data_IF_273844090020
#
_entry.id   IF_273844090020
#
_cell.length_a   1.000
_cell.length_b   1.000
_cell.length_c   1.000
_cell.angle_alpha   90.00
_cell.angle_beta   90.00
_cell.angle_gamma   90.00
#
_symmetry.space_group_name_H-M   'P 1'
#
loop_
_entity.id
_entity.type
_entity.pdbx_description
1 polymer ?
#
# COMPACT_ATOMS: atom_id res chain seq x y z
N UNK A 1 -57.16 -27.60 -16.80
CA UNK A 1 -55.39 -27.94 -16.14
C UNK A 1 -55.05 -26.38 -16.92
N UNK A 2 -54.83 -25.45 -16.17
CA UNK A 2 -54.38 -24.10 -15.88
C UNK A 2 -53.85 -23.63 -15.05
N UNK A 3 -52.80 -24.00 -14.22
CA UNK A 3 -51.94 -24.08 -13.54
C UNK A 3 -50.73 -23.30 -13.43
N UNK A 4 -50.15 -22.91 -14.39
CA UNK A 4 -48.61 -22.69 -14.77
C UNK A 4 -48.48 -21.27 -15.32
N UNK A 5 -49.75 -20.72 -15.12
CA UNK A 5 -49.47 -18.96 -15.36
C UNK A 5 -49.14 -18.24 -14.22
N UNK A 6 -49.48 -19.00 -13.18
CA UNK A 6 -48.84 -18.05 -11.60
C UNK A 6 -47.64 -18.41 -11.30
N UNK A 7 -46.66 -19.21 -11.46
CA UNK A 7 -45.97 -20.17 -11.48
C UNK A 7 -44.63 -18.99 -12.02
N UNK A 8 -45.15 -18.82 -12.99
CA UNK A 8 -43.93 -18.23 -14.25
C UNK A 8 -43.67 -16.59 -14.07
N UNK A 9 -44.79 -16.10 -13.91
CA UNK A 9 -45.17 -14.71 -12.94
C UNK A 9 -44.16 -14.26 -11.96
N UNK A 10 -44.34 -14.93 -10.95
CA UNK A 10 -43.51 -15.03 -9.80
C UNK A 10 -41.97 -15.11 -9.88
N UNK A 11 -41.65 -16.05 -10.99
CA UNK A 11 -40.23 -16.54 -11.22
C UNK A 11 -39.84 -15.47 -11.88
N UNK A 12 -40.45 -14.82 -12.63
CA UNK A 12 -39.96 -13.48 -13.87
C UNK A 12 -39.69 -12.33 -12.33
N UNK A 13 -40.76 -12.00 -11.59
CA UNK A 13 -40.79 -11.06 -10.46
C UNK A 13 -38.89 -10.90 -9.86
N UNK A 14 -39.21 -12.37 -9.53
CA UNK A 14 -37.65 -12.24 -8.56
C UNK A 14 -36.12 -12.10 -9.53
N UNK A 15 -36.75 -12.48 -10.57
CA UNK A 15 -35.21 -12.31 -11.31
C UNK A 15 -35.00 -11.25 -11.75
N UNK A 16 -35.94 -9.86 -11.78
CA UNK A 16 -36.34 -8.36 -11.94
C UNK A 16 -35.65 -7.77 -10.54
N UNK A 17 -36.21 -8.05 -9.54
CA UNK A 17 -35.49 -7.42 -7.97
C UNK A 17 -34.47 -7.96 -7.72
N UNK A 18 -33.69 -8.71 -8.12
CA UNK A 18 -32.10 -9.81 -7.82
C UNK A 18 -31.41 -8.70 -9.11
N UNK A 19 -31.83 -8.04 -10.23
CA UNK A 19 -30.88 -7.82 -11.15
C UNK A 19 -30.76 -5.88 -10.60
N UNK A 20 -32.05 -5.72 -9.92
CA UNK A 20 -31.99 -4.08 -9.36
C UNK A 20 -31.54 -3.57 -8.03
N UNK A 21 -31.13 -5.21 -7.32
CA UNK A 21 -30.34 -4.55 -5.98
C UNK A 21 -29.42 -3.75 -5.97
N UNK A 22 -29.06 -2.48 -5.44
CA UNK A 22 -27.70 -1.74 -5.11
C UNK A 22 -26.67 -2.10 -4.96
N UNK A 23 -26.54 -3.51 -4.04
CA UNK A 23 -25.49 -4.25 -3.56
C UNK A 23 -24.51 -4.88 -4.51
N UNK A 24 -24.91 -4.71 -6.04
CA UNK A 24 -24.03 -5.37 -7.00
C UNK A 24 -23.18 -4.53 -8.22
N UNK A 25 -23.29 -2.69 -7.01
CA UNK A 25 -22.44 -2.19 -7.77
C UNK A 25 -21.44 -0.98 -6.62
N UNK A 26 -21.24 -1.95 -5.70
CA UNK A 26 -20.14 -1.43 -4.99
C UNK A 26 -19.05 -2.19 -5.29
N UNK A 27 -18.66 -1.18 -6.62
CA UNK A 27 -17.31 -1.76 -7.17
C UNK A 27 -16.34 -0.83 -5.93
N UNK A 28 -15.87 -1.07 -5.07
CA UNK A 28 -14.42 -0.33 -4.25
C UNK A 28 -13.86 -0.07 -5.46
N UNK A 29 -13.94 1.20 -5.58
CA UNK A 29 -12.57 2.39 -6.37
C UNK A 29 -11.28 2.07 -5.31
N UNK A 30 -10.55 1.33 -5.24
CA UNK A 30 -9.30 1.25 -4.65
C UNK A 30 -8.60 2.66 -4.60
N UNK A 31 -8.18 3.06 -3.74
CA UNK A 31 -7.72 4.14 -4.25
C UNK A 31 -6.11 4.13 -5.26
N UNK A 32 -6.49 4.79 -5.80
CA UNK A 32 -4.85 4.67 -7.15
C UNK A 32 -3.89 5.19 -5.97
N UNK A 33 -2.87 4.12 -5.81
CA UNK A 33 -1.81 4.51 -4.97
C UNK A 33 -0.46 3.85 -5.53
N UNK A 34 0.52 4.92 -5.61
CA UNK A 34 1.94 4.78 -6.50
C UNK A 34 2.56 4.91 -5.75
N UNK A 35 3.86 3.46 -6.08
CA UNK A 35 5.10 3.55 -4.94
C UNK A 35 6.62 3.99 -5.40
N UNK A 36 7.14 4.74 -4.16
CA UNK A 36 8.32 5.26 -4.37
C UNK A 36 9.17 4.67 -3.55
N UNK A 37 10.75 4.42 -4.02
CA UNK A 37 11.71 3.86 -3.29
C UNK A 37 13.12 4.69 -3.54
N UNK A 38 13.54 4.39 -2.23
CA UNK A 38 14.96 4.75 -2.14
C UNK A 38 15.67 3.67 -1.63
N UNK A 39 17.05 3.84 -2.36
CA UNK A 39 18.58 2.54 -1.62
C UNK A 39 19.70 3.16 -1.70
N UNK A 40 20.20 2.75 -0.65
CA UNK A 40 21.12 2.77 -0.14
C UNK A 40 22.23 1.73 0.18
N UNK A 41 24.12 1.52 0.01
CA UNK A 41 24.61 0.53 0.52
C UNK A 41 24.57 0.47 2.35
N UNK A 42 24.58 -0.48 2.24
CA UNK A 42 24.99 -0.70 3.73
C UNK A 42 26.18 -1.92 4.18
N UNK A 43 27.02 -1.39 5.37
CA UNK A 43 28.31 -2.12 5.42
C UNK A 43 27.71 -3.50 6.21
N UNK A 44 28.80 -4.56 6.17
CA UNK A 44 28.64 -5.43 7.13
C UNK A 44 28.58 -4.70 8.61
N UNK A 45 27.64 -5.92 9.10
CA UNK A 45 27.77 -5.16 10.73
C UNK A 45 26.98 -4.03 10.88
N UNK A 46 26.45 -3.59 10.39
CA UNK A 46 26.57 -1.81 10.12
C UNK A 46 24.84 -1.17 10.56
N UNK A 47 25.00 -0.50 10.78
CA UNK A 47 23.58 0.41 11.22
C UNK A 47 22.98 1.34 10.15
N UNK A 48 21.60 1.38 9.56
CA UNK A 48 21.19 2.34 8.42
C UNK A 48 19.97 2.67 9.48
N UNK A 49 19.71 4.13 8.70
CA UNK A 49 18.60 4.66 8.64
C UNK A 49 18.05 5.42 7.47
N UNK A 50 17.35 4.50 6.67
CA UNK A 50 17.09 5.20 5.46
C UNK A 50 15.06 5.44 5.16
N UNK A 51 15.21 6.36 4.10
CA UNK A 51 13.44 6.59 3.79
C UNK A 51 12.90 6.91 2.68
N UNK A 52 12.08 6.92 2.55
CA UNK A 52 11.32 6.92 1.30
C UNK A 52 10.10 7.73 1.29
N UNK A 53 9.64 8.98 0.50
CA UNK A 53 8.89 10.18 0.34
C UNK A 53 7.87 10.38 -0.78
N UNK A 54 6.86 10.34 -0.48
CA UNK A 54 5.81 10.84 -1.43
C UNK A 54 6.10 11.64 -1.78
N UNK A 55 5.70 12.37 -3.07
CA UNK A 55 5.85 13.83 -3.60
C UNK A 55 5.14 14.25 -3.00
N UNK A 56 4.91 16.21 -3.57
CA UNK A 56 3.62 16.77 -2.97
C UNK A 56 2.56 16.50 -3.48
N UNK A 57 1.09 16.32 -2.63
CA UNK A 57 -0.19 16.59 -2.62
C UNK A 57 -0.91 15.12 -2.71
N UNK A 58 0.20 14.10 -2.26
CA UNK A 58 0.02 12.89 -1.82
C UNK A 58 0.16 12.58 -0.08
N UNK A 59 -0.18 11.72 0.15
CA UNK A 59 -0.36 11.20 1.34
C UNK A 59 0.16 9.96 1.39
N UNK A 60 1.02 9.36 2.57
CA UNK A 60 2.03 8.04 2.64
C UNK A 60 1.08 7.49 3.18
N UNK A 61 0.65 5.85 2.62
CA UNK A 61 -0.39 5.19 2.99
C UNK A 61 0.15 3.68 3.69
N UNK A 62 1.59 3.77 3.70
CA UNK A 62 2.36 3.05 4.65
C UNK A 62 3.84 2.56 3.65
N UNK A 63 4.55 1.32 4.04
CA UNK A 63 5.95 1.09 3.25
C UNK A 63 6.26 0.02 3.62
N UNK A 64 7.42 -0.22 2.96
CA UNK A 64 8.02 -1.62 2.91
C UNK A 64 9.58 -1.40 3.17
N UNK A 65 10.70 -2.20 3.54
CA UNK A 65 11.59 -2.57 3.23
C UNK A 65 12.45 -3.96 2.87
N UNK A 66 13.98 -3.83 1.68
CA UNK A 66 14.35 -5.57 1.79
C UNK A 66 15.57 -5.12 1.77
N UNK A 67 16.40 -5.59 2.79
CA UNK A 67 17.52 -5.66 2.77
C UNK A 67 18.44 -7.22 1.88
N UNK A 68 19.19 -6.32 0.58
CA UNK A 68 19.86 -7.46 -0.11
C UNK A 68 21.40 -7.68 0.13
N UNK A 69 21.67 -9.02 -0.30
CA UNK A 69 23.15 -9.09 0.04
C UNK A 69 23.51 -8.55 -1.10
N UNK A 70 24.85 -7.76 -1.42
CA UNK A 70 25.38 -6.73 -2.53
C UNK A 70 25.66 -7.46 -3.65
N UNK A 71 26.36 -8.41 -3.29
CA UNK A 71 27.20 -9.43 -4.23
C UNK A 71 26.26 -10.36 -4.99
N UNK A 72 25.32 -10.85 -4.39
CA UNK A 72 24.28 -12.19 -4.85
C UNK A 72 23.23 -11.24 -5.09
N UNK A 73 22.21 -10.97 -4.57
CA UNK A 73 21.22 -10.16 -4.51
C UNK A 73 20.15 -11.26 -3.18
N UNK A 74 20.55 -11.95 -2.18
CA UNK A 74 19.81 -12.86 -1.33
C UNK A 74 19.16 -11.65 -0.30
N UNK A 75 17.73 -12.34 -0.05
CA UNK A 75 17.17 -11.65 1.17
C UNK A 75 18.15 -11.84 2.25
N UNK A 76 18.48 -10.67 3.09
CA UNK A 76 18.97 -10.60 4.76
C UNK A 76 17.94 -10.57 5.39
N UNK A 77 18.25 -10.36 6.83
CA UNK A 77 17.03 -10.47 7.37
C UNK A 77 17.73 -9.57 8.71
N UNK A 78 17.69 -8.33 8.27
CA UNK A 78 17.42 -7.05 9.13
C UNK A 78 16.95 -7.07 10.66
N UNK A 79 17.47 -6.77 11.75
CA UNK A 79 16.50 -6.18 12.76
C UNK A 79 16.34 -4.55 12.67
N UNK A 80 15.23 -4.19 12.20
CA UNK A 80 14.87 -3.16 11.96
C UNK A 80 13.65 -2.32 12.85
N UNK A 81 13.59 -0.95 13.11
CA UNK A 81 12.25 -0.70 13.52
C UNK A 81 11.73 0.35 12.47
N UNK A 82 10.42 0.32 12.11
CA UNK A 82 10.04 1.37 11.17
C UNK A 82 8.63 2.43 11.48
N UNK A 83 8.94 3.67 10.98
CA UNK A 83 8.49 4.43 11.35
C UNK A 83 7.36 5.33 10.11
N UNK A 84 6.38 6.03 10.00
CA UNK A 84 5.74 6.62 9.41
C UNK A 84 6.06 8.17 9.65
N UNK A 85 6.61 8.89 8.41
CA UNK A 85 6.88 10.24 9.37
C UNK A 85 5.85 11.09 8.64
N UNK A 86 5.88 13.02 9.59
CA UNK A 86 5.06 13.41 9.12
C UNK A 86 5.84 14.90 8.35
N UNK A 87 5.45 15.30 7.90
CA UNK A 87 5.75 17.11 7.34
C UNK A 87 4.75 17.99 7.62
N UNK A 88 4.85 19.05 7.81
CA UNK A 88 3.60 20.16 7.94
C UNK A 88 3.66 20.82 6.52
N UNK A 89 2.58 20.47 5.97
CA UNK A 89 2.32 20.96 4.27
C UNK A 89 1.48 21.93 4.56
N UNK A 90 1.11 22.60 3.84
CA UNK A 90 0.07 24.06 3.88
C UNK A 90 -1.21 23.43 4.03
N UNK A 91 -1.70 22.02 3.88
CA UNK A 91 -3.41 21.39 3.82
C UNK A 91 -3.14 20.96 5.39
N UNK A 92 -2.19 20.60 6.43
CA UNK A 92 -2.38 20.33 7.51
C UNK A 92 -1.20 19.24 7.71
N UNK A 93 -0.87 18.53 8.77
CA UNK A 93 -0.17 17.52 9.19
C UNK A 93 -0.48 16.20 8.83
N UNK A 94 -0.03 16.19 6.98
CA UNK A 94 -0.16 14.79 6.49
C UNK A 94 1.12 13.51 6.70
N UNK A 95 0.90 12.69 6.86
CA UNK A 95 2.00 11.52 6.86
C UNK A 95 3.12 12.12 4.79
N UNK A 96 4.03 11.91 4.94
CA UNK A 96 4.59 11.94 3.83
C UNK A 96 5.28 10.94 3.63
N UNK A 97 5.80 10.03 4.33
CA UNK A 97 7.00 8.83 3.88
C UNK A 97 7.10 7.89 4.77
N UNK A 98 7.66 7.11 4.51
CA UNK A 98 8.22 6.25 5.34
C UNK A 98 9.44 5.64 5.31
N UNK A 99 10.07 5.56 7.09
CA UNK A 99 11.38 5.65 7.63
C UNK A 99 11.36 3.93 8.28
N UNK A 100 12.82 3.51 7.60
CA UNK A 100 13.21 2.19 8.37
C UNK A 100 14.86 2.83 8.88
N UNK A 101 14.83 2.23 10.30
CA UNK A 101 16.09 2.36 11.03
C UNK A 101 16.35 0.51 11.51
N UNK A 102 17.96 0.25 11.26
CA UNK A 102 17.98 -0.99 11.61
C UNK A 102 19.53 -1.48 11.64
N UNK A 103 19.73 -2.55 11.68
CA UNK A 103 21.35 -3.10 11.15
C UNK A 103 21.15 -4.37 10.18
N UNK A 104 22.28 -4.54 9.56
CA UNK A 104 22.91 -5.49 8.56
C UNK A 104 23.42 -6.34 9.87
N UNK A 105 22.77 -7.79 10.21
CA UNK A 105 23.95 -8.71 11.30
C UNK A 105 24.87 -9.19 10.64
N UNK A 106 24.86 -9.24 9.03
CA UNK A 106 25.52 -10.40 8.33
C UNK A 106 26.80 -9.78 8.19
N UNK A 107 27.80 -10.61 7.61
CA UNK A 107 29.20 -10.16 7.38
C UNK A 107 29.44 -9.58 6.23
N UNK A 108 28.53 -9.58 5.69
CA UNK A 108 28.41 -8.87 4.11
C UNK A 108 28.13 -7.79 3.90
N UNK A 109 28.44 -6.87 2.85
CA UNK A 109 27.69 -5.50 2.06
C UNK A 109 26.22 -5.91 1.56
N UNK A 110 25.83 -4.92 2.02
CA UNK A 110 24.22 -4.73 1.56
C UNK A 110 23.83 -4.13 0.87
N UNK A 111 22.69 -3.76 0.58
CA UNK A 111 22.30 -2.75 -0.38
C UNK A 111 20.19 -2.97 0.09
N UNK A 112 19.91 -1.94 1.07
CA UNK A 112 19.22 -1.50 1.56
C UNK A 112 18.04 -0.98 0.85
N UNK A 113 16.87 -1.24 0.29
CA UNK A 113 15.60 -0.68 -0.65
C UNK A 113 14.82 -0.12 0.94
N UNK A 114 13.91 1.38 0.48
CA UNK A 114 13.06 1.86 1.41
C UNK A 114 11.96 2.04 0.27
N UNK A 115 10.67 1.61 0.64
CA UNK A 115 9.34 2.19 -0.24
C UNK A 115 8.06 2.61 0.79
N UNK A 116 8.37 3.51 -0.11
CA UNK A 116 6.86 4.11 0.36
C UNK A 116 5.50 3.90 -0.52
N UNK A 117 4.21 3.74 0.21
CA UNK A 117 3.23 3.76 -1.00
C UNK A 117 2.66 4.93 -0.89
N UNK A 118 1.98 6.27 -1.77
CA UNK A 118 1.31 7.19 -1.63
C UNK A 118 0.01 7.21 -2.40
N UNK A 119 -0.94 7.60 -1.97
CA UNK A 119 -2.24 7.95 -2.52
C UNK A 119 -2.27 9.34 -2.48
N UNK A 120 -3.34 9.55 -3.78
CA UNK A 120 -3.30 11.25 -3.97
C UNK A 120 -4.39 11.66 -2.77
N UNK A 121 -3.84 13.08 -1.97
CA UNK A 121 -4.91 13.63 -1.64
C UNK A 121 -6.05 13.72 -1.64
N UNK A 122 -6.87 13.28 -1.25
CA UNK A 122 -8.42 13.28 -1.58
C UNK A 122 -9.19 14.62 -1.13
N UNK A 123 -9.53 15.36 -2.27
CA UNK A 123 -10.39 17.02 -2.72
C UNK A 123 -11.49 16.50 -1.57
N UNK A 124 -11.51 16.96 -0.08
CA UNK A 124 -12.66 16.79 0.50
C UNK A 124 -13.91 17.99 0.03
N UNK A 125 -15.00 17.66 -0.65
CA UNK A 125 -15.81 18.40 -1.79
C UNK A 125 -16.52 19.38 -0.64
#
# INVERSE_FOLDING_TARGET
>A
MKKYSAVLILAAMLVLTLAYSPAARATTAEPESTVYCTNASVGAFSVFNQDAECPSHTTAMGGGYQLTDANNGNILVPTVGVNIFLFGGSGGVQPIGWQTIGTNPSGESASIRVCVSCAKDEKIP
#
